data_IF_766898278980
#
_entry.id   IF_766898278980
#
_cell.length_a   1.000
_cell.length_b   1.000
_cell.length_c   1.000
_cell.angle_alpha   90.00
_cell.angle_beta   90.00
_cell.angle_gamma   90.00
#
_symmetry.space_group_name_H-M   'P 1'
#
loop_
_entity.id
_entity.type
_entity.pdbx_description
1 polymer ?
#
# COMPACT_ATOMS: atom_id res chain seq x y z
N UNK A 1 14.56 -3.44 17.69
CA UNK A 1 15.43 -2.41 17.63
C UNK A 1 16.68 -3.18 18.84
N UNK A 2 16.03 -3.01 20.37
CA UNK A 2 16.79 -3.56 21.25
C UNK A 2 16.87 -4.87 21.58
N UNK A 3 16.52 -5.98 20.89
CA UNK A 3 16.58 -7.01 20.61
C UNK A 3 17.62 -7.31 19.03
N UNK A 4 17.89 -6.47 18.77
CA UNK A 4 18.37 -6.70 17.39
C UNK A 4 18.13 -6.62 15.78
N UNK A 5 16.61 -7.21 15.95
CA UNK A 5 15.73 -7.05 15.07
C UNK A 5 15.33 -5.30 14.26
N UNK A 6 15.76 -4.98 13.21
CA UNK A 6 15.53 -4.18 12.58
C UNK A 6 13.65 -4.01 12.19
N UNK A 7 13.14 -2.83 12.90
CA UNK A 7 11.82 -3.02 12.85
C UNK A 7 10.82 -2.60 11.17
N UNK A 8 11.80 -1.71 10.53
CA UNK A 8 10.32 -2.00 9.53
C UNK A 8 11.35 -1.96 7.72
N UNK A 9 10.58 -2.51 7.53
CA UNK A 9 11.30 -2.89 5.99
C UNK A 9 10.37 -1.52 5.03
N UNK A 10 11.09 -0.26 4.51
CA UNK A 10 10.68 0.43 3.31
C UNK A 10 11.39 0.80 2.33
N UNK A 11 10.94 1.96 1.49
CA UNK A 11 11.29 2.13 0.08
C UNK A 11 11.11 3.84 -0.39
N UNK A 12 12.31 3.86 -0.88
CA UNK A 12 12.19 5.95 -1.44
C UNK A 12 12.49 5.48 -2.88
N UNK A 13 12.64 4.39 -3.82
CA UNK A 13 12.64 4.39 -4.89
C UNK A 13 11.39 3.59 -5.64
N UNK A 14 11.42 4.07 -6.90
CA UNK A 14 10.31 3.63 -7.93
C UNK A 14 9.04 4.68 -7.34
N UNK A 15 7.94 4.27 -7.02
CA UNK A 15 6.58 5.00 -6.35
C UNK A 15 6.86 4.74 -4.95
N UNK A 16 7.42 3.94 -4.21
CA UNK A 16 7.93 4.19 -2.88
C UNK A 16 7.02 4.11 -2.41
N UNK A 17 5.69 3.06 -2.65
CA UNK A 17 4.51 2.75 -2.16
C UNK A 17 4.20 2.39 -0.79
N UNK A 18 5.28 1.45 -0.48
CA UNK A 18 5.83 1.04 0.92
C UNK A 18 5.67 2.06 2.07
N UNK A 19 6.08 2.93 1.63
CA UNK A 19 6.45 4.47 2.45
C UNK A 19 5.08 5.45 2.39
N UNK A 20 4.50 5.30 1.09
CA UNK A 20 3.61 6.32 1.30
C UNK A 20 2.04 5.42 1.76
N UNK A 21 2.11 4.29 1.80
CA UNK A 21 1.28 3.76 2.33
C UNK A 21 1.57 4.21 4.26
N UNK A 22 2.80 4.32 4.73
CA UNK A 22 3.10 4.75 6.23
C UNK A 22 2.30 6.00 6.70
N UNK A 23 3.12 6.75 5.43
CA UNK A 23 2.85 8.46 5.36
C UNK A 23 1.77 8.63 5.51
N UNK A 24 0.73 8.11 4.11
CA UNK A 24 -1.07 7.71 4.33
C UNK A 24 -1.65 7.49 5.88
N UNK A 25 -1.27 6.94 5.99
CA UNK A 25 -1.88 6.50 7.59
C UNK A 25 -1.36 7.34 8.36
N UNK A 26 -0.48 7.66 8.60
CA UNK A 26 -0.23 9.06 9.58
C UNK A 26 -0.67 10.43 9.44
N UNK A 27 -1.42 10.73 8.08
CA UNK A 27 -1.95 11.71 7.44
C UNK A 27 -2.94 11.51 8.22
N UNK A 28 -3.73 10.49 7.82
CA UNK A 28 -5.18 10.09 8.11
C UNK A 28 -5.57 9.58 9.82
N UNK A 29 -4.71 9.52 10.58
CA UNK A 29 -4.66 9.52 11.44
C UNK A 29 -4.17 10.63 12.60
N UNK A 30 -3.54 11.73 12.21
CA UNK A 30 -3.32 12.88 13.04
C UNK A 30 -4.46 13.31 13.20
N UNK A 31 -5.16 13.90 12.68
CA UNK A 31 -6.58 14.86 12.69
C UNK A 31 -8.14 14.54 11.68
N UNK A 32 -8.82 15.14 12.28
CA UNK A 32 -10.09 14.78 11.22
C UNK A 32 -10.00 15.42 10.08
N UNK A 33 -9.45 17.13 9.73
CA UNK A 33 -8.82 17.61 8.69
C UNK A 33 -7.52 16.54 7.75
N UNK A 34 -6.69 15.91 8.54
CA UNK A 34 -5.69 14.81 7.73
C UNK A 34 -6.49 13.55 7.02
N UNK A 35 -7.76 13.00 7.59
CA UNK A 35 -8.38 12.11 6.85
C UNK A 35 -9.35 12.74 5.84
N UNK A 36 -9.97 13.63 5.82
CA UNK A 36 -10.67 14.41 4.90
C UNK A 36 -9.63 14.95 3.76
N UNK A 37 -8.44 15.15 4.12
CA UNK A 37 -7.42 15.70 2.80
C UNK A 37 -7.21 14.20 2.32
N UNK A 38 -7.19 13.13 2.64
CA UNK A 38 -6.25 11.68 2.55
C UNK A 38 -7.83 11.16 1.39
N UNK A 39 -8.71 12.14 1.70
CA UNK A 39 -10.41 11.37 0.57
C UNK A 39 -10.09 12.44 -0.61
N UNK A 40 -9.65 13.93 -0.68
CA UNK A 40 -9.70 14.94 -0.92
C UNK A 40 -8.92 14.14 -2.60
N UNK A 41 -9.58 13.94 -3.71
CA UNK A 41 -8.98 14.08 -5.18
C UNK A 41 -8.37 16.05 -5.78
N UNK A 42 -7.19 15.14 -6.12
CA UNK A 42 -6.13 15.86 -6.75
C UNK A 42 -6.15 17.45 -5.64
N UNK A 43 -5.61 16.90 -4.33
CA UNK A 43 -5.60 18.26 -3.90
C UNK A 43 -4.04 19.15 -3.73
N UNK A 44 -4.09 20.86 -4.11
CA UNK A 44 -3.17 21.38 -4.84
C UNK A 44 -2.18 22.02 -3.84
N UNK A 45 -3.05 21.99 -2.40
CA UNK A 45 -1.71 22.32 -1.30
C UNK A 45 -1.63 21.36 -0.49
N UNK A 46 -0.26 20.76 -0.14
CA UNK A 46 0.18 19.76 0.35
C UNK A 46 0.98 20.12 1.57
N UNK A 47 1.11 21.10 2.14
CA UNK A 47 1.93 22.25 3.24
C UNK A 47 1.00 21.84 4.44
N UNK A 48 -0.09 21.20 4.73
CA UNK A 48 -1.01 21.05 5.80
C UNK A 48 0.07 20.78 6.81
N UNK A 49 -0.57 21.36 8.32
CA UNK A 49 0.35 20.70 9.33
C UNK A 49 0.32 19.04 9.64
N UNK A 50 -0.55 18.04 9.51
CA UNK A 50 -0.61 16.94 9.23
C UNK A 50 0.33 16.13 8.27
N UNK A 51 0.36 16.86 6.57
CA UNK A 51 1.43 16.10 5.86
C UNK A 51 2.67 16.56 6.65
N UNK A 52 3.03 17.72 7.13
CA UNK A 52 4.23 18.15 7.59
C UNK A 52 4.79 17.18 8.68
N UNK A 53 3.92 16.82 9.48
CA UNK A 53 3.63 15.62 10.75
C UNK A 53 4.10 14.67 10.01
N UNK A 54 3.77 13.78 9.45
CA UNK A 54 3.87 12.93 8.93
C UNK A 54 5.25 12.27 8.02
N UNK A 55 5.53 13.37 7.20
CA UNK A 55 6.96 13.47 6.12
C UNK A 55 7.98 13.70 7.85
N UNK A 56 8.14 14.15 8.92
CA UNK A 56 8.74 14.37 9.75
C UNK A 56 8.85 12.75 10.37
N UNK A 57 8.01 12.25 11.03
CA UNK A 57 7.73 10.90 11.66
C UNK A 57 8.77 10.25 10.42
N UNK A 58 8.17 9.87 8.86
CA UNK A 58 8.86 8.85 7.99
C UNK A 58 10.56 9.57 8.00
N UNK A 59 10.99 10.90 8.28
CA UNK A 59 12.50 11.32 8.15
C UNK A 59 12.73 10.08 9.56
N UNK A 60 12.04 10.62 10.29
CA UNK A 60 12.92 9.57 11.66
C UNK A 60 12.71 7.70 11.54
N UNK A 61 11.61 7.57 11.00
CA UNK A 61 11.79 6.12 10.67
C UNK A 61 13.01 5.43 10.24
N UNK A 62 13.33 6.32 8.36
CA UNK A 62 14.11 5.97 7.81
C UNK A 62 15.57 6.02 8.61
N UNK A 63 15.98 7.08 9.28
CA UNK A 63 17.41 7.29 10.27
C UNK A 63 17.32 6.31 11.40
N UNK A 64 16.47 5.59 11.68
CA UNK A 64 16.39 4.90 13.19
C UNK A 64 16.04 3.72 12.71
N UNK A 65 14.90 3.49 12.10
CA UNK A 65 13.98 1.79 12.42
C UNK A 65 14.27 1.28 10.83
N UNK A 66 14.95 1.50 10.16
CA UNK A 66 14.89 0.95 8.54
C UNK A 66 16.21 -0.11 8.51
N UNK A 67 16.59 -0.65 7.52
CA UNK A 67 17.61 -1.16 6.67
C UNK A 67 18.37 -0.45 5.81
N UNK A 68 20.08 -0.12 5.57
CA UNK A 68 20.57 0.83 5.26
C UNK A 68 20.26 0.77 3.24
N UNK A 69 19.89 -0.36 3.04
CA UNK A 69 19.16 -0.40 1.78
C UNK A 69 17.81 0.13 1.18
N UNK A 70 17.07 0.74 2.39
CA UNK A 70 15.65 1.35 2.28
C UNK A 70 15.65 2.35 1.44
N UNK A 71 17.25 3.74 1.54
CA UNK A 71 17.18 4.64 0.72
C UNK A 71 18.08 4.48 -0.15
N UNK A 72 17.09 4.47 -1.49
CA UNK A 72 17.49 3.82 -2.91
C UNK A 72 17.00 2.69 -3.11
N UNK A 73 16.32 2.08 -2.66
CA UNK A 73 15.58 0.73 -2.28
C UNK A 73 14.61 0.76 -3.01
N UNK A 74 14.04 -0.16 -3.84
CA UNK A 74 13.03 -0.58 -4.74
C UNK A 74 11.75 -1.08 -3.51
N UNK A 75 10.73 -1.84 -4.08
CA UNK A 75 9.65 -2.50 -3.02
C UNK A 75 10.16 -3.72 -2.49
N UNK A 76 10.78 -3.93 -3.82
CA UNK A 76 11.60 -6.00 -4.03
C UNK A 76 12.74 -5.78 -2.87
N UNK A 77 13.39 -4.80 -2.57
CA UNK A 77 14.24 -4.32 -1.53
C UNK A 77 13.85 -4.62 0.13
N UNK A 78 12.53 -3.86 0.05
CA UNK A 78 11.17 -3.93 1.31
C UNK A 78 10.92 -5.13 1.41
N UNK A 79 10.59 -5.86 0.24
CA UNK A 79 9.63 -7.05 0.72
C UNK A 79 10.99 -8.23 0.77
N UNK A 80 11.88 -7.93 0.18
CA UNK A 80 12.95 -9.31 0.67
C UNK A 80 13.09 -9.08 1.86
N UNK A 81 13.35 -7.99 2.79
CA UNK A 81 13.95 -7.50 3.95
C UNK A 81 13.18 -8.29 5.03
N UNK A 82 11.59 -8.28 4.67
CA UNK A 82 11.18 -9.17 5.87
C UNK A 82 10.77 -10.25 5.45
N UNK A 83 10.40 -10.95 4.04
CA UNK A 83 10.86 -12.53 4.08
C UNK A 83 12.18 -13.13 4.31
N UNK A 84 12.74 -12.47 4.31
CA UNK A 84 13.56 -12.76 5.19
C UNK A 84 14.26 -12.82 6.60
N UNK A 85 13.42 -12.37 7.14
CA UNK A 85 13.08 -11.95 8.55
C UNK A 85 14.45 -10.86 9.06
N UNK A 86 14.66 -10.26 8.12
CA UNK A 86 15.52 -9.00 8.64
C UNK A 86 14.75 -7.70 9.49
N UNK A 87 13.87 -7.99 8.73
CA UNK A 87 12.81 -6.49 9.27
C UNK A 87 11.31 -7.52 10.04
N UNK A 88 11.00 -6.89 11.12
CA UNK A 88 9.68 -7.36 11.78
C UNK A 88 8.61 -6.69 11.34
N UNK A 89 8.52 -5.74 10.25
CA UNK A 89 7.18 -4.96 10.01
C UNK A 89 7.41 -4.53 8.62
N UNK A 90 6.10 -4.26 7.52
CA UNK A 90 6.06 -4.44 5.97
C UNK A 90 4.74 -3.53 6.47
N UNK A 91 4.58 -2.55 5.12
CA UNK A 91 3.24 -1.84 5.49
C UNK A 91 2.84 -2.47 3.81
N UNK A 92 1.90 -3.01 3.93
CA UNK A 92 1.85 -4.34 2.52
C UNK A 92 -0.04 -4.23 2.49
N UNK A 93 -0.41 -5.28 1.78
CA UNK A 93 -1.53 -5.40 1.88
C UNK A 93 -2.26 -6.92 1.59
N UNK A 94 -2.85 -7.81 1.18
CA UNK A 94 -3.70 -8.71 1.44
C UNK A 94 -3.28 -9.82 0.77
N UNK A 95 -2.59 -8.91 -0.95
CA UNK A 95 -2.44 -9.40 -1.95
C UNK A 95 -1.23 -10.20 -1.88
N UNK A 96 0.05 -9.89 -0.95
CA UNK A 96 1.23 -10.58 -0.32
C UNK A 96 1.02 -11.71 0.52
N UNK A 97 -0.44 -11.91 0.64
CA UNK A 97 -0.23 -13.34 1.44
C UNK A 97 0.05 -14.86 1.18
N UNK A 98 -0.44 -14.98 -0.13
CA UNK A 98 0.66 -16.01 -0.81
C UNK A 98 1.87 -16.13 -0.42
N UNK A 99 2.89 -14.98 -0.85
CA UNK A 99 4.25 -15.12 -1.28
C UNK A 99 4.71 -15.88 0.54
N UNK A 100 3.69 -15.52 1.74
CA UNK A 100 4.32 -16.18 2.96
C UNK A 100 4.66 -17.83 2.63
N UNK A 101 3.80 -18.09 2.20
CA UNK A 101 3.94 -19.93 2.22
C UNK A 101 4.15 -20.35 1.24
N UNK A 102 5.08 -19.40 0.21
CA UNK A 102 5.70 -19.92 -1.07
C UNK A 102 7.14 -20.17 -0.62
N UNK A 103 8.16 -21.47 -1.00
CA UNK A 103 8.90 -21.68 -0.21
C UNK A 103 9.80 -21.16 -1.58
N UNK A 104 9.88 -20.65 -2.56
CA UNK A 104 10.71 -20.32 -3.04
C UNK A 104 11.66 -18.62 -2.28
N UNK A 105 10.02 -17.84 -1.96
CA UNK A 105 10.86 -16.56 -1.56
C UNK A 105 11.28 -16.79 0.38
N UNK A 106 10.64 -18.18 0.33
CA UNK A 106 10.49 -18.12 2.33
C UNK A 106 10.87 -19.13 2.60
N UNK A 107 11.38 -19.12 3.95
CA UNK A 107 11.72 -20.84 4.77
C UNK A 107 10.75 -21.42 5.09
N UNK A 108 10.34 -21.83 5.55
CA UNK A 108 9.47 -23.09 5.42
C UNK A 108 8.99 -22.79 6.85
N UNK A 109 7.59 -22.83 6.84
CA UNK A 109 6.63 -22.33 8.12
C UNK A 109 6.88 -20.63 8.27
N UNK A 110 7.63 -19.74 7.40
CA UNK A 110 7.40 -18.07 7.35
C UNK A 110 5.93 -17.75 7.95
N UNK A 111 5.27 -18.42 6.84
CA UNK A 111 3.73 -17.99 7.53
C UNK A 111 3.11 -17.82 8.52
N UNK A 112 3.42 -19.06 9.21
CA UNK A 112 3.05 -19.17 10.95
C UNK A 112 3.83 -18.36 11.91
N UNK A 113 4.70 -17.47 11.33
CA UNK A 113 5.11 -16.32 12.19
C UNK A 113 4.53 -15.01 12.10
N UNK A 114 3.98 -14.69 10.26
CA UNK A 114 3.36 -13.40 10.22
C UNK A 114 2.09 -13.41 10.72
N UNK A 115 1.97 -12.39 11.48
CA UNK A 115 0.15 -11.58 11.86
C UNK A 115 0.00 -10.12 10.90
N UNK A 116 -1.21 -9.95 11.11
CA UNK A 116 -1.78 -8.78 10.62
C UNK A 116 -2.29 -7.52 11.61
N UNK A 117 -1.76 -6.52 11.35
CA UNK A 117 -2.78 -5.89 12.03
C UNK A 117 -3.12 -4.16 11.47
N UNK A 118 -4.20 -3.90 11.52
CA UNK A 118 -4.13 -2.45 10.77
C UNK A 118 -3.46 -1.30 11.36
N UNK A 119 -3.31 -0.52 10.43
CA UNK A 119 -2.09 0.85 10.96
C UNK A 119 -2.55 1.46 12.36
N UNK A 120 -1.28 1.47 12.83
CA UNK A 120 -1.93 2.86 14.04
C UNK A 120 -2.74 3.72 13.91
N UNK A 121 -3.87 3.93 15.17
CA UNK A 121 -4.94 4.32 15.09
C UNK A 121 -6.26 3.94 14.27
N UNK A 122 -6.18 2.45 14.10
CA UNK A 122 -6.87 1.75 13.60
C UNK A 122 -7.28 1.89 12.18
N UNK A 123 -6.48 2.45 11.31
CA UNK A 123 -6.34 2.97 9.89
C UNK A 123 -6.30 1.54 8.73
N UNK A 124 -7.16 2.03 7.69
CA UNK A 124 -6.81 0.98 7.08
C UNK A 124 -7.18 1.78 5.65
N UNK A 125 -6.76 1.18 4.68
CA UNK A 125 -7.25 1.84 2.93
C UNK A 125 -8.19 1.06 2.69
N UNK A 126 -9.38 1.89 1.99
CA UNK A 126 -10.40 1.28 1.38
C UNK A 126 -10.60 1.26 0.16
N UNK A 127 -9.16 1.31 -0.83
CA UNK A 127 -9.17 1.89 -2.07
C UNK A 127 -9.10 0.69 -3.28
N UNK A 128 -9.73 0.53 -3.82
CA UNK A 128 -9.45 -0.29 -4.73
C UNK A 128 -8.76 0.29 -5.97
N UNK A 129 -7.53 -0.56 -5.69
CA UNK A 129 -6.06 -0.14 -6.64
C UNK A 129 -6.48 -0.76 -8.12
N UNK A 130 -7.11 -1.48 -8.13
CA UNK A 130 -7.07 -2.66 -9.54
C UNK A 130 -8.34 -2.25 -10.29
N UNK A 131 -8.23 -2.14 -11.07
CA UNK A 131 -9.40 -2.36 -12.04
C UNK A 131 -9.10 -2.44 -13.45
N UNK A 132 -10.01 -3.59 -14.15
CA UNK A 132 -9.83 -3.46 -15.86
C UNK A 132 -10.34 -2.25 -16.69
N UNK A 133 -9.82 -2.31 -17.53
CA UNK A 133 -9.98 -0.88 -18.64
C UNK A 133 -10.09 -2.01 -20.09
N UNK A 134 -11.17 -1.71 -20.73
CA UNK A 134 -11.80 -2.14 -22.29
C UNK A 134 -10.58 -0.57 -23.14
N UNK A 135 -9.87 -1.01 -23.93
CA UNK A 135 -9.44 0.29 -24.64
C UNK A 135 -10.39 -0.24 -25.98
N UNK A 136 -11.01 0.93 -27.04
CA UNK A 136 -11.61 0.91 -28.64
C UNK A 136 -10.61 0.10 -28.99
N UNK A 137 -11.41 -0.79 -30.12
CA UNK A 137 -10.19 -1.79 -30.94
C UNK A 137 -10.85 -1.25 -32.08
N UNK A 138 -9.87 -1.53 -33.06
CA UNK A 138 -10.28 -1.32 -34.42
C UNK A 138 -11.12 -2.50 -34.95
N UNK A 139 -10.83 -3.78 -35.24
CA UNK A 139 -11.59 -4.81 -34.93
C UNK A 139 -12.72 -4.55 -33.71
N UNK A 140 -14.11 -4.90 -33.96
CA UNK A 140 -15.34 -5.26 -33.58
C UNK A 140 -15.17 -6.43 -32.59
N UNK A 141 -14.80 -7.05 -33.20
CA UNK A 141 -14.73 -8.84 -32.29
C UNK A 141 -13.34 -8.81 -31.40
N UNK A 142 -12.59 -8.58 -31.45
CA UNK A 142 -11.63 -8.11 -30.72
C UNK A 142 -12.09 -7.47 -29.30
N UNK A 143 -12.43 -6.49 -29.67
CA UNK A 143 -13.48 -5.70 -28.49
C UNK A 143 -14.25 -6.18 -28.22
N UNK A 144 -15.36 -7.17 -28.62
CA UNK A 144 -16.33 -7.73 -27.78
C UNK A 144 -15.51 -8.95 -27.00
N UNK A 145 -14.48 -9.45 -27.56
CA UNK A 145 -13.46 -10.82 -26.65
C UNK A 145 -13.05 -10.22 -25.51
N UNK A 146 -12.43 -8.88 -25.91
CA UNK A 146 -11.99 -8.09 -24.45
C UNK A 146 -13.45 -7.84 -23.53
N UNK A 147 -14.27 -7.49 -24.36
CA UNK A 147 -15.38 -7.20 -22.94
C UNK A 147 -15.56 -8.12 -22.00
N UNK A 148 -15.56 -9.83 -22.70
CA UNK A 148 -16.44 -10.81 -22.54
C UNK A 148 -15.27 -11.64 -21.07
N UNK A 149 -13.92 -11.09 -21.64
CA UNK A 149 -12.87 -11.43 -20.96
C UNK A 149 -12.67 -10.71 -19.56
N UNK A 150 -13.41 -9.56 -19.71
CA UNK A 150 -13.43 -8.59 -18.47
C UNK A 150 -14.60 -8.80 -17.22
N UNK A 151 -16.18 -9.33 -18.12
CA UNK A 151 -16.81 -10.23 -17.67
C UNK A 151 -16.82 -11.06 -16.94
N UNK A 152 -16.00 -12.05 -17.47
CA UNK A 152 -15.28 -13.33 -17.16
C UNK A 152 -14.56 -13.22 -15.36
N UNK A 153 -13.32 -11.91 -15.52
CA UNK A 153 -12.42 -12.12 -14.38
C UNK A 153 -13.43 -11.19 -13.39
N UNK A 154 -14.54 -10.28 -13.67
CA UNK A 154 -15.06 -9.81 -12.89
C UNK A 154 -16.59 -10.46 -12.09
N UNK A 155 -16.81 -11.98 -12.53
CA UNK A 155 -17.89 -12.58 -12.47
C UNK A 155 -17.54 -13.49 -10.77
N UNK A 156 -18.53 -13.69 -9.83
CA UNK A 156 -17.76 -14.12 -8.79
C UNK A 156 -17.13 -15.79 -8.89
N UNK A 157 -17.65 -16.08 -9.91
CA UNK A 157 -16.55 -17.56 -10.11
C UNK A 157 -14.86 -17.63 -10.53
N UNK A 158 -14.67 -16.38 -10.99
CA UNK A 158 -13.32 -15.94 -11.35
C UNK A 158 -12.66 -15.67 -9.92
N UNK A 159 -13.56 -14.65 -9.09
CA UNK A 159 -13.36 -13.98 -7.85
C UNK A 159 -12.97 -15.43 -7.03
N UNK A 160 -13.59 -16.03 -6.58
CA UNK A 160 -13.91 -17.21 -5.88
C UNK A 160 -12.67 -18.08 -6.27
N UNK A 161 -12.26 -18.05 -7.24
CA UNK A 161 -11.29 -18.88 -7.56
C UNK A 161 -9.94 -18.55 -7.20
N UNK A 162 -10.03 -17.09 -7.94
CA UNK A 162 -8.79 -16.34 -7.15
C UNK A 162 -8.34 -16.22 -5.59
N UNK A 163 -9.21 -15.81 -4.41
CA UNK A 163 -9.13 -16.26 -3.48
C UNK A 163 -8.46 -17.67 -3.14
N UNK A 164 -9.49 -18.66 -3.48
CA UNK A 164 -9.05 -19.93 -3.23
C UNK A 164 -7.37 -20.37 -3.92
N UNK A 165 -7.16 -19.66 -4.90
CA UNK A 165 -5.92 -20.17 -5.44
C UNK A 165 -4.97 -19.46 -5.04
N UNK A 166 -5.33 -18.27 -4.39
CA UNK A 166 -3.72 -17.24 -4.52
C UNK A 166 -3.92 -15.88 -3.44
N UNK A 167 -5.28 -16.36 -2.26
CA UNK A 167 -5.47 -15.31 -1.44
C UNK A 167 -5.58 -14.24 -1.54
N UNK A 168 -6.34 -13.87 -2.77
CA UNK A 168 -7.17 -12.59 -3.24
C UNK A 168 -8.06 -12.19 -2.46
N UNK A 169 -8.52 -10.88 -2.06
CA UNK A 169 -9.69 -10.31 -1.48
C UNK A 169 -10.58 -10.10 -2.33
N UNK A 170 -11.78 -10.49 -2.37
CA UNK A 170 -12.52 -10.50 -3.65
C UNK A 170 -13.18 -8.87 -3.78
N UNK A 171 -13.01 -8.46 -4.86
CA UNK A 171 -14.07 -7.09 -4.94
C UNK A 171 -15.68 -7.16 -5.23
N UNK A 172 -16.10 -8.69 -4.99
CA UNK A 172 -17.40 -8.64 -4.85
C UNK A 172 -17.95 -9.69 -3.71
N UNK A 173 -19.10 -8.72 -3.06
CA UNK A 173 -20.05 -8.85 -1.67
C UNK A 173 -20.65 -10.00 -2.00
N UNK A 174 -20.92 -10.69 -3.15
CA UNK A 174 -20.99 -11.94 -3.36
C UNK A 174 -20.04 -13.52 -3.44
N UNK A 175 -19.30 -13.33 -3.06
CA UNK A 175 -17.94 -13.98 -3.26
C UNK A 175 -18.08 -14.21 -1.34
N UNK A 176 -17.57 -15.31 -0.69
CA UNK A 176 -17.76 -15.82 0.38
C UNK A 176 -16.63 -16.18 0.82
N UNK A 177 -15.81 -16.15 1.69
CA UNK A 177 -14.45 -16.74 2.50
C UNK A 177 -14.84 -18.57 2.61
N UNK A 178 -14.51 -19.07 1.95
CA UNK A 178 -14.78 -20.53 1.82
C UNK A 178 -13.77 -20.99 3.43
N UNK A 179 -14.07 -22.06 3.35
CA UNK A 179 -13.48 -23.10 4.48
C UNK A 179 -12.00 -23.43 3.75
N UNK A 180 -11.90 -23.60 2.58
CA UNK A 180 -11.10 -23.95 1.34
C UNK A 180 -9.75 -22.80 1.66
N UNK A 181 -10.31 -21.47 1.40
CA UNK A 181 -9.36 -20.71 1.62
C UNK A 181 -8.85 -19.94 3.05
N UNK A 182 -9.45 -20.16 3.80
CA UNK A 182 -9.52 -20.14 4.99
C UNK A 182 -8.11 -20.86 5.95
N UNK A 183 -8.47 -22.18 5.12
CA UNK A 183 -7.52 -23.31 5.63
C UNK A 183 -5.93 -22.80 4.79
N UNK A 184 -6.23 -22.80 3.49
CA UNK A 184 -4.70 -22.63 3.17
C UNK A 184 -4.49 -21.31 3.11
N UNK A 185 -4.80 -20.45 3.55
CA UNK A 185 -4.56 -18.44 3.99
C UNK A 185 -5.24 -18.40 5.37
N UNK A 186 -4.70 -18.79 6.34
CA UNK A 186 -5.47 -18.25 7.72
C UNK A 186 -5.04 -17.07 8.00
N UNK A 187 -3.99 -16.04 7.13
CA UNK A 187 -4.57 -14.56 7.74
C UNK A 187 -5.03 -13.93 6.51
N UNK A 188 -5.82 -14.22 5.60
CA UNK A 188 -6.95 -13.99 4.72
C UNK A 188 -7.96 -13.20 5.87
N UNK A 189 -8.35 -14.65 6.26
CA UNK A 189 -9.28 -14.49 7.27
C UNK A 189 -9.14 -13.94 8.26
N UNK A 190 -8.02 -13.12 9.20
CA UNK A 190 -7.76 -12.80 10.04
C UNK A 190 -7.69 -10.95 9.48
N UNK A 191 -7.30 -11.12 8.28
CA UNK A 191 -7.24 -9.87 7.72
C UNK A 191 -8.41 -8.81 7.39
N UNK A 192 -9.70 -9.94 6.88
CA UNK A 192 -10.62 -9.61 6.64
C UNK A 192 -11.79 -9.14 7.34
N UNK A 193 -11.17 -9.95 9.08
CA UNK A 193 -12.27 -9.92 10.06
C UNK A 193 -11.78 -8.41 10.61
N UNK A 194 -10.67 -7.66 10.76
CA UNK A 194 -9.56 -6.54 11.11
C UNK A 194 -10.19 -5.66 9.96
N UNK A 195 -10.30 -5.66 8.76
CA UNK A 195 -10.67 -4.90 7.99
C UNK A 195 -12.11 -4.46 7.93
N UNK A 196 -13.10 -4.95 8.30
CA UNK A 196 -14.34 -5.02 8.93
C UNK A 196 -14.69 -4.52 10.33
N UNK A 197 -13.71 -4.17 11.03
CA UNK A 197 -13.61 -3.74 12.57
C UNK A 197 -14.58 -2.69 12.68
N UNK A 198 -15.44 -2.24 13.18
CA UNK A 198 -16.29 -0.69 13.70
C UNK A 198 -15.32 0.04 14.54
N UNK A 199 -15.49 1.14 13.86
CA UNK A 199 -14.56 2.49 14.27
C UNK A 199 -13.06 2.64 14.16
N UNK A 200 -12.57 2.21 12.83
CA UNK A 200 -12.08 2.09 11.88
C UNK A 200 -11.89 3.27 11.45
N UNK A 201 -10.85 4.03 10.65
CA UNK A 201 -10.37 5.25 9.69
C UNK A 201 -9.94 5.02 8.59
N UNK A 202 -10.74 4.90 7.54
CA UNK A 202 -10.76 4.81 6.20
C UNK A 202 -10.60 6.08 5.28
N UNK A 203 -9.36 5.81 4.01
CA UNK A 203 -9.01 6.36 3.36
C UNK A 203 -8.97 5.40 1.94
N UNK A 204 -9.03 6.43 0.85
CA UNK A 204 -8.12 6.06 -0.38
C UNK A 204 -6.31 6.54 0.33
N UNK A 205 -5.60 5.98 -1.29
CA UNK A 205 -3.69 5.72 -0.73
C UNK A 205 -3.64 7.50 -1.66
N UNK A 206 -2.72 7.73 -1.10
CA UNK A 206 -2.07 9.00 -1.52
C UNK A 206 -1.74 9.11 -3.10
N UNK A 207 -1.36 7.85 -3.40
CA UNK A 207 -1.50 7.33 -4.96
C UNK A 207 -2.63 7.62 -5.72
N UNK A 208 -4.03 6.99 -5.53
CA UNK A 208 -5.05 7.08 -6.00
C UNK A 208 -5.56 8.99 -5.53
N UNK A 209 -5.48 9.44 -4.85
CA UNK A 209 -5.75 11.10 -4.70
C UNK A 209 -5.16 11.78 -5.39
N UNK A 210 -3.86 11.47 -5.10
CA UNK A 210 -2.71 12.93 -5.72
C UNK A 210 -2.92 12.87 -7.84
N UNK A 211 -2.31 14.20 -8.45
CA UNK A 211 -2.29 14.05 -9.95
C UNK A 211 -1.27 13.16 -10.09
N UNK A 212 -1.01 12.37 -11.24
CA UNK A 212 -0.30 11.09 -11.62
C UNK A 212 0.87 11.72 -11.43
N UNK A 213 1.55 12.91 -12.49
CA UNK A 213 2.82 13.51 -11.86
C UNK A 213 3.45 13.76 -10.79
N UNK A 214 2.52 13.70 -9.55
CA UNK A 214 3.47 13.90 -8.37
C UNK A 214 3.91 12.76 -7.84
N UNK A 215 3.64 11.38 -8.12
CA UNK A 215 4.20 10.34 -7.66
C UNK A 215 5.31 9.88 -8.26
N UNK A 216 6.06 10.38 -9.44
CA UNK A 216 7.27 11.08 -10.05
C UNK A 216 8.11 12.15 -9.09
N UNK A 217 7.29 12.78 -8.69
CA UNK A 217 8.07 14.13 -8.06
C UNK A 217 8.11 13.86 -6.67
N UNK A 218 7.61 12.85 -6.15
CA UNK A 218 7.21 12.34 -4.41
C UNK A 218 9.06 11.24 -4.78
N UNK A 219 9.04 10.34 -5.32
CA UNK A 219 9.86 9.31 -5.38
C UNK A 219 11.02 9.67 -5.63
N UNK A 220 11.67 11.22 -6.88
CA UNK A 220 12.82 11.93 -6.52
C UNK A 220 12.84 12.32 -5.50
N UNK A 221 11.92 13.03 -4.78
CA UNK A 221 12.10 13.79 -3.39
C UNK A 221 12.68 12.99 -2.00
N UNK A 222 11.69 12.01 -2.17
CA UNK A 222 11.48 11.25 -0.79
C UNK A 222 13.40 10.52 -0.27
N UNK A 223 14.29 10.33 -1.23
CA UNK A 223 15.30 9.98 -0.56
C UNK A 223 16.15 11.18 -0.01
N UNK A 224 15.31 12.05 -0.40
CA UNK A 224 16.51 13.78 0.23
C UNK A 224 15.52 13.65 1.55
N UNK A 225 14.83 13.84 1.98
CA UNK A 225 13.37 13.64 2.97
C UNK A 225 14.35 12.78 3.69
N UNK A 226 14.55 11.48 3.43
CA UNK A 226 15.30 10.31 4.27
C UNK A 226 16.48 10.68 4.78
N UNK A 227 16.89 10.87 3.70
CA UNK A 227 18.92 11.38 3.91
C UNK A 227 18.84 12.35 5.41
N UNK A 228 17.86 13.19 5.29
CA UNK A 228 17.71 14.74 5.92
C UNK A 228 18.41 15.89 4.94
N UNK A 229 18.15 15.73 3.45
CA UNK A 229 19.13 16.82 3.00
C UNK A 229 17.86 17.46 2.88
N UNK A 230 16.60 17.04 2.68
CA UNK A 230 15.27 17.85 2.50
C UNK A 230 14.72 18.12 3.99
N UNK A 231 13.90 19.13 4.46
CA UNK A 231 12.96 18.67 5.78
C UNK A 231 11.92 18.67 5.16
N UNK A 232 10.79 17.84 5.74
CA UNK A 232 9.44 17.78 5.83
C UNK A 232 8.43 18.95 5.10
N UNK A 233 8.75 20.03 5.23
CA UNK A 233 7.93 21.31 4.60
C UNK A 233 8.64 21.27 3.17
N UNK A 234 10.05 21.45 3.15
CA UNK A 234 10.19 21.21 1.81
C UNK A 234 10.57 20.41 0.94
N UNK A 235 10.16 19.25 1.40
CA UNK A 235 9.17 18.10 0.62
C UNK A 235 7.71 18.67 0.32
N UNK A 236 7.11 19.02 0.70
CA UNK A 236 5.87 18.92 0.68
C UNK A 236 5.75 20.44 -0.37
N UNK A 237 6.78 21.44 0.23
CA UNK A 237 6.24 22.32 -1.21
C UNK A 237 6.47 22.11 -2.21
N UNK A 238 7.63 21.33 -2.51
CA UNK A 238 8.01 20.55 -3.84
C UNK A 238 6.65 20.20 -4.60
N UNK A 239 5.75 19.11 -4.14
CA UNK A 239 4.77 18.69 -4.64
C UNK A 239 4.06 19.45 -4.68
N UNK A 240 3.54 20.55 -4.06
CA UNK A 240 2.54 22.05 -4.58
C UNK A 240 3.13 23.03 -5.05
N UNK A 241 3.95 23.10 -5.56
CA UNK A 241 4.55 23.88 -6.43
C UNK A 241 4.40 22.91 -8.18
N UNK A 242 4.54 21.94 -7.65
CA UNK A 242 3.81 20.95 -8.72
C UNK A 242 2.65 20.81 -9.14
N UNK A 243 2.16 20.14 -8.09
CA UNK A 243 0.41 20.35 -8.37
C UNK A 243 0.12 21.39 -8.78
N UNK A 244 0.61 22.80 -8.79
CA UNK A 244 0.01 24.30 -9.30
C UNK A 244 0.38 24.19 -11.19
N UNK A 245 0.90 23.26 -11.51
CA UNK A 245 1.27 23.34 -12.82
C UNK A 245 0.28 22.43 -13.20
N UNK A 246 -0.90 21.69 -12.56
CA UNK A 246 -2.01 21.07 -13.11
C UNK A 246 -2.82 21.89 -13.32
N UNK A 247 -3.17 23.11 -12.91
CA UNK A 247 -4.20 23.75 -13.13
C UNK A 247 -4.28 24.39 -14.02
#
# INVERSE_FOLDING_TARGET
KAAGVTPLSMDTADSAWVTQLWMGAMVGTESDAGLEFMNTMNPTDYNTPEMIAAAEKIQKMYQNYTTQDAIGGKYENAANNFLSGQTAMLANGPWMIGDFSDTSMTEEGFADKVGVALFPGNFVYDAPIQGYIVTKQDDPKVEEAAIEMVKFFTSAEAQQTAMEMQGMVPASNTVELTDTAKDKYPLLAEFLDLATTEGEKRSDTLQATMYANLLDVMSQQLPLLASGELDAKGFWQTLTDAAAKNQ
#
